data_IF_438845136321
#
_entry.id   IF_438845136321
#
_cell.length_a   1.000
_cell.length_b   1.000
_cell.length_c   1.000
_cell.angle_alpha   90.00
_cell.angle_beta   90.00
_cell.angle_gamma   90.00
#
_symmetry.space_group_name_H-M   'P 1'
#
loop_
_entity.id
_entity.type
_entity.pdbx_description
1 polymer ?
#
# COMPACT_ATOMS: atom_id res chain seq x y z
N UNK A 1 11.14 -5.98 23.54
CA UNK A 1 12.16 -4.64 23.74
C UNK A 1 10.47 -4.21 24.52
N UNK A 2 10.78 -3.51 25.85
CA UNK A 2 9.78 -2.82 26.82
C UNK A 2 9.17 -1.69 25.92
N UNK A 3 7.93 -1.40 26.41
CA UNK A 3 6.91 -0.85 24.97
C UNK A 3 7.05 0.42 25.33
N UNK A 4 7.26 1.08 26.66
CA UNK A 4 7.94 2.54 27.13
C UNK A 4 8.90 3.00 26.42
N UNK A 5 10.03 2.24 26.36
CA UNK A 5 11.44 2.50 25.40
C UNK A 5 11.19 2.45 23.78
N UNK A 6 9.86 1.53 23.24
CA UNK A 6 9.81 1.41 21.67
C UNK A 6 9.45 3.56 22.25
N UNK A 7 8.14 3.41 22.72
CA UNK A 7 7.84 4.75 22.66
C UNK A 7 8.54 5.91 22.41
N UNK A 8 9.89 5.82 23.65
CA UNK A 8 10.58 6.88 23.38
C UNK A 8 11.81 7.17 22.08
N UNK A 9 11.81 6.06 21.33
CA UNK A 9 12.51 5.40 20.62
C UNK A 9 12.48 6.34 19.36
N UNK A 10 10.54 6.25 19.41
CA UNK A 10 9.85 6.52 18.08
C UNK A 10 9.79 7.81 17.99
N UNK A 11 9.47 8.27 19.44
CA UNK A 11 9.20 10.14 19.31
C UNK A 11 10.82 10.69 19.34
N UNK A 12 11.87 9.96 19.81
CA UNK A 12 13.31 10.75 19.32
C UNK A 12 13.41 10.96 17.50
N UNK A 13 13.09 9.43 17.31
CA UNK A 13 12.91 9.26 16.03
C UNK A 13 12.78 10.49 14.96
N UNK A 14 10.98 10.67 15.36
CA UNK A 14 10.01 11.72 14.93
C UNK A 14 10.29 12.94 14.88
N UNK A 15 11.58 13.18 16.36
CA UNK A 15 12.29 14.68 16.43
C UNK A 15 14.05 14.59 15.58
N UNK A 16 14.42 14.17 15.62
CA UNK A 16 15.79 13.37 14.42
C UNK A 16 15.00 14.15 13.10
N UNK A 17 13.76 13.31 12.35
CA UNK A 17 12.74 13.64 11.07
C UNK A 17 12.65 15.35 10.79
N UNK A 18 12.09 15.77 11.70
CA UNK A 18 11.68 16.96 11.57
C UNK A 18 12.70 17.90 11.52
N UNK A 19 13.98 17.49 12.46
CA UNK A 19 15.42 18.47 11.51
C UNK A 19 16.18 18.57 10.79
N UNK A 20 16.00 17.16 10.05
CA UNK A 20 16.75 17.13 8.96
C UNK A 20 16.11 16.90 7.16
N UNK A 21 14.76 16.39 7.30
CA UNK A 21 13.69 16.52 6.61
C UNK A 21 12.74 17.16 6.24
N UNK A 22 12.51 18.44 5.13
CA UNK A 22 11.23 18.78 4.81
C UNK A 22 10.34 18.43 4.04
N UNK A 23 8.67 18.31 4.95
CA UNK A 23 7.12 18.10 4.72
C UNK A 23 7.73 18.08 3.05
N UNK A 24 7.31 16.87 2.09
CA UNK A 24 6.61 17.38 0.66
C UNK A 24 5.96 18.09 0.89
N UNK A 25 5.85 19.05 -0.63
CA UNK A 25 4.20 19.43 -0.79
C UNK A 25 3.26 18.83 -0.57
N UNK A 26 1.72 19.65 -0.11
CA UNK A 26 0.47 19.01 0.00
C UNK A 26 0.58 18.42 -1.30
N UNK A 27 -0.01 16.97 -1.11
CA UNK A 27 -0.63 16.16 -2.24
C UNK A 27 -1.87 16.95 -2.59
N UNK A 28 -2.84 16.80 -3.62
CA UNK A 28 -3.86 17.67 -3.91
C UNK A 28 -4.85 16.24 -3.79
N UNK A 29 -6.28 16.73 -3.26
CA UNK A 29 -7.20 15.84 -3.27
C UNK A 29 -7.75 15.18 -4.46
N UNK A 30 -7.37 13.63 -3.97
CA UNK A 30 -7.65 12.72 -5.53
C UNK A 30 -8.82 11.57 -4.63
N UNK A 31 -9.88 10.86 -6.09
CA UNK A 31 -10.70 9.84 -5.82
C UNK A 31 -9.40 8.64 -4.84
N UNK A 32 -10.59 7.81 -3.84
CA UNK A 32 -9.90 7.13 -3.26
C UNK A 32 -9.03 5.45 -4.08
N UNK A 33 -9.33 5.63 -5.50
CA UNK A 33 -8.56 4.64 -6.24
C UNK A 33 -7.33 5.68 -6.91
N UNK A 34 -7.32 6.75 -6.98
CA UNK A 34 -6.21 7.46 -7.27
C UNK A 34 -5.11 7.69 -6.14
N UNK A 35 -5.50 7.45 -4.74
CA UNK A 35 -4.86 7.45 -3.54
C UNK A 35 -4.30 6.18 -3.47
N UNK A 36 -5.05 5.33 -3.85
CA UNK A 36 -4.60 3.86 -3.70
C UNK A 36 -3.33 3.43 -4.72
N UNK A 37 -2.95 4.14 -6.31
CA UNK A 37 -2.38 3.86 -7.19
C UNK A 37 -1.37 4.92 -7.04
N UNK A 38 -1.50 5.80 -6.60
CA UNK A 38 -0.80 6.72 -5.83
C UNK A 38 0.49 6.00 -5.06
N UNK A 39 -0.04 5.24 -3.75
CA UNK A 39 0.36 4.79 -2.98
C UNK A 39 1.42 3.19 -3.77
N UNK A 40 0.97 3.16 -4.79
CA UNK A 40 1.46 2.17 -5.44
C UNK A 40 2.51 2.44 -6.08
N UNK A 41 2.77 3.90 -6.38
CA UNK A 41 4.04 4.71 -7.42
C UNK A 41 5.01 4.44 -6.44
N UNK A 42 4.29 5.64 -5.33
CA UNK A 42 5.41 5.83 -4.14
C UNK A 42 6.09 5.34 -3.23
N UNK A 43 5.21 3.77 -2.90
CA UNK A 43 6.41 2.45 -2.30
C UNK A 43 7.70 2.37 -3.06
N UNK A 44 8.66 2.73 -2.14
CA UNK A 44 9.97 2.57 -2.15
C UNK A 44 10.42 3.86 -3.78
N UNK A 45 10.19 5.01 -3.67
CA UNK A 45 10.70 5.71 -4.48
C UNK A 45 10.11 7.07 -4.04
N UNK A 46 10.81 8.34 -4.55
CA UNK A 46 10.67 9.56 -4.27
C UNK A 46 9.13 10.48 -4.54
N UNK A 47 8.90 10.96 -4.18
CA UNK A 47 7.62 11.87 -4.18
C UNK A 47 7.73 12.39 -5.48
N UNK A 48 8.58 13.17 -6.26
CA UNK A 48 8.49 13.68 -7.49
C UNK A 48 8.41 12.57 -9.03
N UNK A 49 9.08 11.16 -8.56
CA UNK A 49 9.37 10.24 -9.34
C UNK A 49 7.51 9.40 -9.56
N UNK A 50 7.08 9.75 -8.19
CA UNK A 50 5.29 9.15 -7.80
C UNK A 50 4.17 10.13 -8.57
N UNK A 51 4.97 11.36 -8.36
CA UNK A 51 3.81 12.60 -9.57
C UNK A 51 3.87 12.18 -10.59
N UNK A 52 5.39 12.25 -11.28
CA UNK A 52 5.57 12.29 -12.95
C UNK A 52 5.05 10.83 -13.19
N UNK A 53 5.07 9.16 -12.42
CA UNK A 53 4.62 8.52 -12.75
C UNK A 53 3.17 8.23 -12.91
N UNK A 54 1.97 8.69 -11.78
CA UNK A 54 0.71 9.01 -12.13
C UNK A 54 0.21 10.06 -13.44
N UNK A 55 0.97 10.76 -12.80
CA UNK A 55 1.14 11.76 -14.54
C UNK A 55 0.80 11.31 -16.01
N UNK A 56 2.09 10.23 -16.25
CA UNK A 56 2.18 9.79 -17.45
C UNK A 56 1.01 8.83 -17.41
N UNK A 57 0.73 8.01 -16.19
CA UNK A 57 -0.44 6.91 -16.72
C UNK A 57 -1.25 7.97 -16.83
N UNK A 58 -1.86 8.85 -16.64
CA UNK A 58 -3.26 9.98 -16.59
C UNK A 58 -2.91 10.67 -18.10
N UNK A 59 -1.88 10.25 -18.50
CA UNK A 59 -1.59 10.74 -20.17
C UNK A 59 -1.62 9.97 -21.22
N UNK A 60 -0.87 8.60 -20.75
CA UNK A 60 -0.42 7.94 -22.04
C UNK A 60 -1.81 6.64 -21.75
N UNK A 61 -2.92 6.61 -21.23
CA UNK A 61 -4.32 6.06 -21.13
C UNK A 61 -5.30 6.71 -20.99
N UNK A 62 -6.14 6.00 -21.18
CA UNK A 62 -7.76 7.18 -21.28
C UNK A 62 -8.20 6.33 -20.04
N UNK A 63 -8.42 5.83 -19.18
CA UNK A 63 -8.94 5.39 -17.93
C UNK A 63 -8.12 3.90 -17.39
N UNK A 64 -8.55 3.58 -16.04
CA UNK A 64 -8.02 2.76 -15.03
C UNK A 64 -7.63 1.25 -15.67
N UNK A 65 -9.13 0.97 -16.58
CA UNK A 65 -9.29 -0.06 -17.37
C UNK A 65 -8.50 -0.51 -17.96
N UNK A 66 -8.06 0.68 -18.81
CA UNK A 66 -6.99 0.26 -19.84
C UNK A 66 -5.44 -0.09 -19.22
N UNK A 67 -5.17 0.93 -18.34
CA UNK A 67 -3.78 0.30 -17.45
C UNK A 67 -4.00 -1.00 -16.86
N UNK A 68 -5.05 -1.62 -16.67
CA UNK A 68 -5.27 -2.81 -15.90
C UNK A 68 -5.38 -3.74 -17.02
N UNK A 69 -5.61 -3.51 -18.47
CA UNK A 69 -5.89 -4.22 -19.05
C UNK A 69 -4.24 -4.87 -20.46
N UNK A 70 -3.40 -3.57 -20.58
CA UNK A 70 -2.32 -3.07 -20.42
C UNK A 70 -0.97 -4.23 -19.85
N UNK A 71 -0.10 -4.31 -21.10
CA UNK A 71 1.00 -5.62 -20.39
C UNK A 71 1.73 -4.53 -19.04
N UNK A 72 2.47 -5.61 -18.84
CA UNK A 72 3.44 -5.01 -17.60
C UNK A 72 4.83 -4.64 -18.38
N UNK A 73 5.04 -4.68 -19.89
CA UNK A 73 6.30 -4.97 -20.49
C UNK A 73 5.61 -2.86 -21.06
N UNK A 74 4.47 -2.70 -21.57
CA UNK A 74 4.18 -1.07 -21.59
C UNK A 74 4.08 -0.32 -20.67
N UNK A 75 3.57 -0.78 -19.63
CA UNK A 75 3.37 -0.36 -18.58
C UNK A 75 4.95 0.59 -17.57
N UNK A 76 5.83 -0.73 -18.41
CA UNK A 76 7.01 -0.34 -17.60
C UNK A 76 7.90 0.13 -18.50
N UNK A 77 7.44 0.39 -19.68
CA UNK A 77 7.88 1.65 -20.58
C UNK A 77 7.60 3.10 -19.70
N UNK A 78 6.34 3.11 -19.77
CA UNK A 78 5.86 4.40 -19.01
C UNK A 78 6.34 4.94 -18.07
N UNK A 79 6.43 3.71 -16.88
CA UNK A 79 7.14 4.07 -15.62
C UNK A 79 8.82 4.12 -15.82
N UNK A 80 9.02 4.18 -16.85
CA UNK A 80 10.69 3.73 -16.95
C UNK A 80 11.62 5.04 -16.07
N UNK A 81 10.86 5.64 -15.39
CA UNK A 81 11.73 6.81 -14.45
C UNK A 81 11.90 6.22 -13.29
N UNK A 82 10.68 5.51 -12.90
CA UNK A 82 10.77 4.57 -11.09
C UNK A 82 12.17 4.29 -11.16
N UNK A 83 12.65 3.48 -10.14
CA UNK A 83 13.91 3.32 -9.39
C UNK A 83 13.54 1.55 -9.44
N UNK A 84 12.19 1.03 -9.32
CA UNK A 84 12.33 -0.29 -9.87
C UNK A 84 11.17 -0.15 -10.96
N UNK A 85 11.00 -0.14 -12.50
CA UNK A 85 9.94 0.12 -13.14
C UNK A 85 9.14 -1.03 -13.30
N UNK A 86 9.42 -2.15 -13.21
CA UNK A 86 8.94 -3.42 -13.49
C UNK A 86 8.16 -4.12 -12.20
N UNK A 87 8.93 -3.62 -11.24
CA UNK A 87 8.10 -3.86 -9.63
C UNK A 87 6.71 -3.09 -9.60
N UNK A 88 7.19 -2.07 -10.17
CA UNK A 88 5.75 -0.83 -9.86
C UNK A 88 4.84 -1.35 -11.18
N UNK A 89 5.17 -1.02 -11.87
CA UNK A 89 3.93 -1.72 -12.68
C UNK A 89 3.04 -2.65 -12.72
N UNK A 90 4.16 -4.35 -12.00
CA UNK A 90 3.30 -5.24 -11.57
C UNK A 90 2.46 -5.00 -10.28
N UNK A 91 2.85 -4.24 -9.66
CA UNK A 91 2.28 -4.21 -8.06
C UNK A 91 0.86 -3.18 -8.54
N UNK A 92 1.25 -2.33 -9.75
CA UNK A 92 0.35 -1.12 -9.76
C UNK A 92 -0.78 -1.78 -10.72
N UNK A 93 -1.01 -2.95 -11.33
CA UNK A 93 -1.27 -3.54 -12.50
C UNK A 93 -2.20 -4.50 -11.60
N UNK A 94 -1.48 -5.59 -10.65
CA UNK A 94 -2.01 -6.02 -9.78
C UNK A 94 -3.25 -6.19 -9.19
N UNK A 95 -2.49 -4.43 -8.32
CA UNK A 95 -3.98 -4.19 -7.18
C UNK A 95 -5.15 -3.62 -8.06
N UNK A 96 -4.96 -2.99 -9.77
CA UNK A 96 -5.61 -2.62 -10.28
C UNK A 96 -6.86 -3.67 -10.59
N UNK A 97 -6.51 -5.03 -10.66
CA UNK A 97 -7.14 -6.61 -10.95
C UNK A 97 -7.67 -6.57 -10.02
N UNK A 98 -7.00 -6.52 -8.68
CA UNK A 98 -7.55 -6.92 -7.38
C UNK A 98 -9.11 -6.03 -6.85
N UNK A 99 -8.68 -4.88 -7.34
CA UNK A 99 -9.84 -3.63 -6.76
C UNK A 99 -11.07 -4.19 -7.62
N UNK A 100 -10.76 -4.47 -9.28
CA UNK A 100 -11.46 -4.65 -10.05
C UNK A 100 -12.64 -6.04 -9.72
N UNK A 101 -11.85 -6.82 -9.20
CA UNK A 101 -12.64 -8.27 -8.59
C UNK A 101 -13.67 -8.10 -7.93
N UNK A 102 -13.10 -7.16 -6.60
CA UNK A 102 -13.89 -6.70 -5.52
C UNK A 102 -15.00 -5.64 -5.12
N UNK A 103 -14.60 -4.80 -6.33
CA UNK A 103 -15.81 -4.16 -5.95
C UNK A 103 -16.38 -3.93 -7.95
N UNK A 104 -16.07 -4.65 -8.84
CA UNK A 104 -16.70 -4.39 -10.45
C UNK A 104 -16.69 -3.21 -10.67
N UNK A 105 -15.93 -1.93 -10.29
CA UNK A 105 -15.56 -0.89 -10.19
C UNK A 105 -14.55 0.36 -9.94
N UNK A 106 -14.32 1.47 -10.72
CA UNK A 106 -12.88 1.78 -10.83
C UNK A 106 -13.27 3.41 -10.11
N UNK A 107 -14.09 3.12 -9.50
CA UNK A 107 -14.56 4.65 -8.60
C UNK A 107 -15.38 3.86 -6.89
N UNK A 108 -13.88 3.77 -6.61
CA UNK A 108 -14.22 3.57 -4.82
C UNK A 108 -14.37 4.62 -3.87
N UNK A 109 -14.61 6.13 -4.45
CA UNK A 109 -15.29 7.36 -3.10
C UNK A 109 -16.45 7.14 -2.25
N UNK A 110 -17.77 5.70 -2.95
CA UNK A 110 -18.27 5.74 -2.32
C UNK A 110 -18.19 4.77 -0.70
N UNK A 111 -16.59 4.33 -0.40
CA UNK A 111 -16.37 3.43 0.83
C UNK A 111 -16.14 4.65 1.56
N UNK A 112 -15.81 5.82 1.38
CA UNK A 112 -15.56 7.35 2.28
C UNK A 112 -16.40 7.49 3.04
N UNK A 113 -17.88 6.73 2.70
CA UNK A 113 -19.12 6.94 3.39
C UNK A 113 -19.45 5.65 4.43
N UNK A 114 -18.38 4.68 3.81
CA UNK A 114 -18.70 3.37 4.77
C UNK A 114 -18.02 3.39 6.31
N UNK A 115 -18.22 2.04 6.76
CA UNK A 115 -17.59 2.08 8.36
C UNK A 115 -16.21 1.97 8.05
N UNK A 116 -15.35 2.90 8.41
CA UNK A 116 -13.54 2.57 8.31
C UNK A 116 -13.15 1.22 7.94
N UNK A 117 -13.62 0.06 8.74
CA UNK A 117 -13.21 -1.01 9.76
C UNK A 117 -13.72 -2.07 8.49
N UNK A 118 -14.75 -1.61 7.66
CA UNK A 118 -15.63 -2.69 6.80
C UNK A 118 -14.92 -2.29 5.41
N UNK A 119 -14.29 -1.10 4.94
CA UNK A 119 -13.97 -0.47 3.90
C UNK A 119 -12.21 -1.20 4.32
N UNK A 120 -11.48 -1.18 5.14
CA UNK A 120 -9.86 -1.19 5.43
C UNK A 120 -10.01 -3.09 5.67
N UNK A 121 -11.45 -3.75 5.71
CA UNK A 121 -11.36 -5.54 6.16
C UNK A 121 -11.12 -5.46 4.16
N UNK A 122 -11.71 -5.55 3.27
CA UNK A 122 -11.69 -5.37 1.97
C UNK A 122 -10.58 -5.54 1.49
N UNK A 123 -9.67 -4.24 1.58
CA UNK A 123 -8.14 -4.20 1.20
C UNK A 123 -7.26 -4.90 1.96
N UNK A 124 -7.49 -5.75 3.07
CA UNK A 124 -6.37 -6.29 3.66
C UNK A 124 -6.92 -8.03 3.30
N UNK A 125 -8.05 -8.33 2.88
CA UNK A 125 -8.60 -9.56 1.84
C UNK A 125 -7.83 -9.84 0.69
N UNK A 126 -7.19 -8.81 0.04
CA UNK A 126 -6.43 -8.84 -1.39
C UNK A 126 -4.90 -9.05 -1.03
N UNK A 127 -4.59 -10.69 -1.94
CA UNK A 127 -3.45 -10.96 -1.45
C UNK A 127 -1.75 -9.84 -1.80
N UNK A 128 -2.45 -9.65 -3.00
CA UNK A 128 -1.58 -8.04 -3.59
C UNK A 128 -1.28 -7.08 -2.92
N UNK A 129 -2.08 -6.66 -1.74
CA UNK A 129 -2.12 -5.04 -1.24
C UNK A 129 -0.79 -4.86 -0.59
N UNK A 130 0.25 -4.31 -0.59
CA UNK A 130 1.51 -4.27 0.65
C UNK A 130 0.75 -3.63 1.34
N UNK A 131 1.19 -3.48 2.96
CA UNK A 131 0.95 -3.13 3.92
C UNK A 131 1.14 -1.80 4.15
N UNK A 132 2.36 -0.88 2.92
CA UNK A 132 2.47 0.28 3.26
C UNK A 132 1.31 1.07 2.21
N UNK A 133 0.55 0.23 0.81
CA UNK A 133 0.00 0.63 -0.08
C UNK A 133 -1.32 0.70 0.71
N UNK A 134 -1.64 -0.02 2.21
CA UNK A 134 -3.30 -0.13 2.23
C UNK A 134 -2.57 1.11 3.48
N UNK A 135 -1.92 0.62 4.39
CA UNK A 135 -1.60 1.98 5.34
C UNK A 135 -1.85 3.34 4.59
N UNK A 136 -1.18 3.78 3.35
CA UNK A 136 -1.32 5.06 2.68
C UNK A 136 -2.68 5.16 2.18
N UNK A 137 -3.30 4.38 1.78
CA UNK A 137 -4.59 4.68 1.51
C UNK A 137 -5.78 5.12 2.48
N UNK A 138 -5.68 3.99 3.64
CA UNK A 138 -6.11 4.65 5.10
C UNK A 138 -6.01 5.59 5.57
N UNK A 139 -4.58 6.46 5.78
CA UNK A 139 -4.30 7.25 6.16
C UNK A 139 -4.57 9.00 4.96
N UNK A 140 -4.47 8.45 3.81
CA UNK A 140 -4.47 9.82 2.86
C UNK A 140 -6.32 9.87 2.35
N UNK A 141 -6.42 8.23 2.03
CA UNK A 141 -7.55 7.95 1.25
C UNK A 141 -9.09 8.21 2.04
N UNK A 142 -9.33 7.40 3.12
CA UNK A 142 -10.36 7.39 4.20
C UNK A 142 -9.97 7.79 5.12
N UNK A 143 -9.05 8.49 5.78
CA UNK A 143 -9.10 9.77 6.92
C UNK A 143 -9.17 8.88 8.61
N UNK A 144 -8.32 7.63 8.08
CA UNK A 144 -8.10 6.75 9.21
C UNK A 144 -6.95 7.44 9.98
N UNK A 145 -6.89 6.45 11.03
CA UNK A 145 -5.35 6.51 11.80
C UNK A 145 -4.43 5.48 11.31
N UNK A 146 -3.42 5.22 10.98
CA UNK A 146 -2.42 4.92 10.25
C UNK A 146 -1.20 5.32 9.38
N UNK A 147 -0.15 4.79 9.63
CA UNK A 147 1.56 4.97 9.46
C UNK A 147 1.58 4.09 8.43
N UNK A 148 1.95 4.57 7.10
CA UNK A 148 2.66 4.06 5.96
C UNK A 148 4.10 3.80 6.34
N UNK A 149 4.24 2.66 6.28
CA UNK A 149 6.17 2.48 6.46
C UNK A 149 6.72 1.45 5.06
N UNK A 150 7.22 2.32 4.51
CA UNK A 150 7.66 1.34 2.85
C UNK A 150 9.10 0.44 3.64
N UNK A 151 9.57 -0.38 2.87
CA UNK A 151 10.68 -1.16 2.70
C UNK A 151 12.06 -0.64 3.85
N UNK A 152 12.38 0.03 3.12
CA UNK A 152 13.66 1.53 3.98
C UNK A 152 13.15 1.96 5.32
N UNK A 153 12.35 2.16 5.41
CA UNK A 153 11.31 3.23 6.51
C UNK A 153 11.61 2.09 7.31
N UNK A 154 11.45 0.47 7.11
CA UNK A 154 11.24 -0.41 8.28
C UNK A 154 12.44 -0.91 8.52
N UNK A 155 13.95 -0.88 7.29
CA UNK A 155 15.03 -0.93 7.86
C UNK A 155 15.83 -0.02 8.70
N UNK A 156 15.31 1.24 8.68
CA UNK A 156 15.57 2.49 9.86
C UNK A 156 14.75 1.73 10.68
N UNK A 157 14.06 1.35 11.08
CA UNK A 157 12.91 0.86 12.48
C UNK A 157 13.75 -0.18 13.21
N UNK A 158 14.52 -1.46 11.91
CA UNK A 158 14.97 -2.48 12.49
C UNK A 158 16.33 -2.12 13.16
N UNK A 159 17.32 -0.72 12.22
CA UNK A 159 18.46 -0.35 12.53
C UNK A 159 18.94 -0.05 13.93
N UNK A 160 17.72 1.13 14.28
CA UNK A 160 17.12 1.78 15.31
C UNK A 160 16.97 1.03 16.96
N UNK A 161 16.52 -0.22 16.35
CA UNK A 161 15.84 -1.40 17.32
C UNK A 161 14.34 -0.54 18.04
N UNK A 162 13.59 -0.07 16.70
CA UNK A 162 12.44 0.09 17.28
C UNK A 162 11.52 -0.69 17.05
N UNK A 163 11.35 -1.71 15.68
CA UNK A 163 11.41 -2.96 15.51
C UNK A 163 12.00 -4.08 15.44
N UNK A 164 11.43 -5.20 15.56
CA UNK A 164 11.87 -6.60 15.84
C UNK A 164 12.20 -7.36 14.65
N UNK A 165 12.74 -8.10 13.92
CA UNK A 165 12.97 -9.20 12.56
C UNK A 165 11.41 -9.66 12.30
N UNK A 166 10.78 -10.11 13.25
CA UNK A 166 9.67 -10.93 12.98
C UNK A 166 8.28 -9.54 13.13
N UNK A 167 8.25 -8.57 13.70
CA UNK A 167 7.61 -7.45 13.70
C UNK A 167 7.71 -6.88 12.16
N UNK A 168 8.86 -6.55 11.76
CA UNK A 168 9.26 -6.31 10.24
C UNK A 168 9.04 -7.55 8.93
N UNK A 169 8.78 -8.58 9.71
CA UNK A 169 8.30 -9.67 8.23
C UNK A 169 6.41 -9.68 8.42
N UNK A 170 6.10 -9.51 9.44
CA UNK A 170 4.35 -8.93 9.68
C UNK A 170 4.20 -7.50 9.08
N UNK A 171 5.17 -7.28 8.82
CA UNK A 171 4.89 -5.36 8.27
C UNK A 171 3.97 -4.35 8.79
N UNK A 172 4.10 -5.17 10.38
CA UNK A 172 3.32 -4.07 11.32
C UNK A 172 4.17 -3.91 12.70
N UNK A 173 4.41 -2.58 13.08
CA UNK A 173 4.50 -1.90 14.18
C UNK A 173 4.19 -2.39 15.42
N UNK A 174 3.81 -2.93 16.47
CA UNK A 174 3.38 -3.08 17.57
C UNK A 174 3.33 -1.74 18.41
N UNK A 175 2.42 -0.42 18.34
CA UNK A 175 2.49 0.35 18.69
C UNK A 175 2.57 1.85 18.06
N UNK A 176 3.17 1.96 17.00
CA UNK A 176 3.58 3.48 16.19
C UNK A 176 2.48 3.90 16.48
N UNK A 177 1.18 3.91 15.74
CA UNK A 177 0.08 4.56 15.93
C UNK A 177 -0.21 4.76 17.20
N UNK A 178 0.57 4.83 18.15
CA UNK A 178 -0.17 4.79 19.78
C UNK A 178 1.06 6.11 19.87
N UNK A 179 2.33 6.21 19.35
CA UNK A 179 3.41 7.06 19.69
C UNK A 179 3.58 7.98 19.41
N UNK A 180 2.44 7.84 17.74
CA UNK A 180 2.44 9.43 17.06
C UNK A 180 0.92 9.51 16.57
N UNK A 181 0.89 10.49 17.56
CA UNK A 181 -0.50 10.76 16.90
C UNK A 181 -1.46 11.41 15.96
N UNK A 182 -2.49 11.18 15.77
CA UNK A 182 -2.95 11.50 13.80
C UNK A 182 -2.71 12.38 13.41
N UNK A 183 -2.70 13.62 13.79
CA UNK A 183 -2.53 14.98 13.54
C UNK A 183 -0.46 15.06 13.53
N UNK A 184 0.44 14.03 13.64
CA UNK A 184 1.44 14.15 13.49
C UNK A 184 1.55 13.02 12.17
N UNK A 185 0.28 11.62 12.46
CA UNK A 185 0.79 10.66 11.30
C UNK A 185 1.16 10.99 9.76
N UNK A 186 0.70 11.98 9.42
CA UNK A 186 1.26 12.46 7.67
C UNK A 186 2.49 13.15 7.98
N UNK A 187 2.98 13.88 8.83
CA UNK A 187 4.06 14.32 8.77
C UNK A 187 5.29 13.84 9.47
N UNK A 188 5.19 12.19 10.35
CA UNK A 188 5.98 11.16 10.32
C UNK A 188 5.90 10.42 9.03
N UNK A 189 4.89 10.12 8.42
CA UNK A 189 5.39 9.00 7.75
C UNK A 189 5.79 9.94 6.34
N UNK A 190 5.67 10.64 6.11
CA UNK A 190 5.78 11.54 4.70
C UNK A 190 7.40 11.45 5.08
N UNK A 191 7.67 12.27 6.50
CA UNK A 191 9.81 12.29 6.52
C UNK A 191 10.25 11.22 6.96
N UNK A 192 9.90 10.21 7.09
CA UNK A 192 10.25 8.96 7.06
C UNK A 192 10.35 8.30 6.05
N UNK A 193 9.80 8.42 5.22
CA UNK A 193 9.50 7.42 3.83
C UNK A 193 11.05 8.94 2.92
N UNK A 194 10.75 9.92 3.14
CA UNK A 194 12.14 10.37 2.79
C UNK A 194 13.15 9.84 3.07
N UNK A 195 13.42 9.85 4.67
CA UNK A 195 14.71 9.38 4.33
C UNK A 195 14.63 7.72 4.72
N UNK A 196 14.14 6.93 4.23
CA UNK A 196 14.17 5.75 3.80
C UNK A 196 14.54 6.06 2.70
N UNK A 197 13.97 6.01 1.03
CA UNK A 197 14.02 6.34 0.21
C UNK A 197 15.71 7.16 -0.03
N UNK A 198 16.33 7.66 0.49
CA UNK A 198 16.98 8.40 0.15
C UNK A 198 18.49 7.14 0.85
N UNK A 199 18.53 6.08 2.02
CA UNK A 199 19.08 5.23 1.80
C UNK A 199 19.17 4.00 1.18
N UNK A 200 17.55 4.09 0.28
CA UNK A 200 17.50 3.06 -1.11
C UNK A 200 18.29 3.15 -1.77
N UNK A 201 18.52 4.65 -1.93
CA UNK A 201 19.35 5.46 -3.36
C UNK A 201 20.74 5.05 -3.17
N UNK A 202 20.65 6.02 -1.67
CA UNK A 202 21.89 6.04 -1.41
C UNK A 202 22.32 5.43 -0.18
N UNK A 203 23.02 4.45 -0.46
CA UNK A 203 23.16 3.24 1.42
C UNK A 203 24.11 4.26 2.01
N UNK A 204 24.68 5.30 1.73
CA UNK A 204 25.64 5.72 2.37
C UNK A 204 25.37 7.35 2.40
N UNK A 205 24.12 7.49 2.23
CA UNK A 205 23.67 9.08 2.40
C UNK A 205 23.51 9.64 4.24
N UNK A 206 24.83 10.66 4.03
CA UNK A 206 25.33 11.18 5.54
C UNK A 206 24.34 11.68 6.04
N UNK A 207 23.41 11.75 5.59
CA UNK A 207 21.96 12.38 6.23
C UNK A 207 21.44 11.86 6.69
N UNK A 208 21.04 10.87 6.46
CA UNK A 208 20.18 9.59 6.82
C UNK A 208 20.89 8.81 7.37
N UNK A 209 22.30 8.30 7.64
CA UNK A 209 23.53 7.44 8.50
C UNK A 209 23.41 8.52 9.95
N UNK A 210 23.46 9.91 9.98
CA UNK A 210 23.33 11.05 10.97
C UNK A 210 22.11 11.20 11.36
N UNK A 211 20.85 10.26 11.06
CA UNK A 211 20.13 10.47 11.50
C UNK A 211 19.47 9.01 12.38
N UNK A 212 19.74 7.97 11.81
CA UNK A 212 19.64 6.35 12.53
C UNK A 212 20.34 6.58 13.56
N UNK A 213 22.08 6.98 13.73
CA UNK A 213 22.62 7.18 14.57
C UNK A 213 22.46 7.78 16.10
N UNK A 214 21.52 9.53 15.63
CA UNK A 214 21.01 10.18 16.50
C UNK A 214 19.91 9.72 17.24
N UNK A 215 19.37 8.84 16.30
CA UNK A 215 18.34 8.18 17.20
C UNK A 215 18.59 6.66 18.39
N UNK A 216 19.55 6.25 17.73
CA UNK A 216 20.18 5.26 18.49
C UNK A 216 21.53 4.61 18.33
N UNK A 217 22.67 4.95 19.00
CA UNK A 217 23.76 4.47 19.17
C UNK A 217 24.25 3.32 18.20
N UNK A 218 25.20 2.96 17.51
CA UNK A 218 25.29 2.08 16.41
C UNK A 218 24.14 1.83 15.52
N UNK A 219 23.46 2.33 15.24
CA UNK A 219 22.42 2.28 14.24
C UNK A 219 23.03 2.24 12.97
N UNK A 220 23.69 2.76 11.92
CA UNK A 220 24.91 2.60 11.13
C UNK A 220 25.48 1.66 11.33
N UNK A 221 26.09 1.29 11.80
CA UNK A 221 26.58 -0.34 12.44
C UNK A 221 25.88 -1.26 11.72
N UNK A 222 24.77 -1.69 12.13
CA UNK A 222 23.66 -2.25 12.47
C UNK A 222 22.79 -2.47 10.73
N UNK A 223 22.79 -1.27 10.30
CA UNK A 223 22.94 -0.83 8.84
C UNK A 223 23.43 -1.57 7.70
N UNK A 224 25.13 -1.09 8.37
CA UNK A 224 25.97 -2.04 7.32
C UNK A 224 25.91 -4.18 7.75
N UNK A 225 26.03 -4.12 9.03
CA UNK A 225 25.27 -5.19 9.14
C UNK A 225 24.09 -6.09 8.24
N UNK A 226 22.95 -5.44 8.23
CA UNK A 226 21.91 -5.54 7.59
C UNK A 226 22.46 -5.53 6.16
N UNK A 227 22.60 -4.85 5.24
CA UNK A 227 23.12 -4.58 4.21
C UNK A 227 23.97 -5.76 3.82
N UNK A 228 24.79 -5.86 4.27
CA UNK A 228 25.85 -6.86 4.01
C UNK A 228 24.98 -8.57 4.43
N UNK A 229 24.29 -8.16 4.96
CA UNK A 229 23.31 -9.73 5.12
C UNK A 229 22.43 -10.19 3.97
N UNK A 230 21.91 -8.81 3.28
CA UNK A 230 21.02 -8.70 2.30
C UNK A 230 21.55 -8.75 0.86
N UNK A 231 22.77 -8.87 1.09
CA UNK A 231 24.09 -9.23 -0.26
C UNK A 231 24.12 -10.12 -0.15
N UNK A 232 24.77 -10.79 0.67
CA UNK A 232 24.88 -11.90 1.38
C UNK A 232 23.80 -13.78 1.06
N UNK A 233 22.41 -12.88 1.65
CA UNK A 233 20.95 -13.52 0.96
C UNK A 233 20.81 -13.52 -0.23
N UNK A 234 21.12 -12.51 -1.16
CA UNK A 234 20.86 -12.19 -2.60
C UNK A 234 22.33 -12.99 -3.45
N UNK A 235 22.97 -13.00 -2.86
CA UNK A 235 24.09 -14.12 -3.46
C UNK A 235 23.81 -15.31 -3.55
N UNK A 236 23.68 -15.69 -2.24
CA UNK A 236 22.86 -17.30 -1.83
C UNK A 236 22.05 -17.70 -2.57
N UNK A 237 20.72 -16.90 -3.15
CA UNK A 237 19.50 -16.99 -3.80
C UNK A 237 20.00 -17.20 -4.96
N UNK A 238 20.65 -15.97 -5.62
CA UNK A 238 21.34 -16.33 -7.37
C UNK A 238 22.91 -17.29 -7.52
N UNK A 239 23.33 -17.83 -6.78
CA UNK A 239 23.89 -19.11 -6.21
C UNK A 239 22.65 -19.94 -6.67
N UNK A 240 22.11 -20.17 -5.70
CA UNK A 240 20.71 -21.75 -5.81
C UNK A 240 20.45 -21.98 -7.10
N UNK A 241 19.93 -20.85 -7.64
CA UNK A 241 18.96 -20.39 -9.13
C UNK A 241 20.18 -20.54 -9.90
N UNK A 242 21.33 -20.83 -10.23
CA UNK A 242 22.14 -21.10 -11.00
C UNK A 242 22.55 -23.20 -10.86
N UNK A 243 22.51 -23.39 -9.56
CA UNK A 243 22.38 -24.28 -9.29
C UNK A 243 21.33 -25.39 -9.95
N UNK A 244 20.43 -24.87 -9.66
CA UNK A 244 19.16 -25.86 -9.88
C UNK A 244 18.88 -25.24 -11.49
N UNK A 245 19.41 -24.23 -12.06
CA UNK A 245 18.92 -24.28 -13.88
C UNK A 245 21.02 -25.36 -14.50
N UNK A 246 21.29 -25.07 -13.91
CA UNK A 246 22.67 -26.30 -14.57
C UNK A 246 22.20 -27.53 -14.32
N UNK A 247 21.23 -28.06 -12.95
CA UNK A 247 21.33 -29.57 -13.02
C UNK A 247 19.69 -29.95 -13.68
N UNK A 248 18.79 -28.79 -14.31
CA UNK A 248 17.79 -29.29 -15.00
C UNK A 248 19.11 -29.16 -16.21
N UNK A 249 19.44 -28.26 -17.33
CA UNK A 249 20.26 -28.38 -17.78
C UNK A 249 20.88 -29.81 -18.11
N UNK A 250 21.80 -30.66 -17.24
CA UNK A 250 22.35 -31.30 -16.99
C UNK A 250 21.09 -32.73 -17.90
N UNK A 251 20.11 -32.29 -16.89
CA UNK A 251 18.75 -33.74 -16.85
C UNK A 251 18.20 -33.55 -18.35
N UNK A 252 18.18 -32.52 -18.61
CA UNK A 252 17.29 -32.37 -19.96
C UNK A 252 18.25 -33.16 -21.23
N UNK A 253 19.98 -32.71 -20.96
CA UNK A 253 20.72 -33.24 -21.76
C UNK A 253 20.73 -34.64 -21.62
N UNK A 254 20.92 -35.24 -20.17
CA UNK A 254 20.77 -36.48 -20.29
C UNK A 254 19.17 -37.63 -20.86
N UNK A 255 18.14 -36.63 -20.98
CA UNK A 255 17.42 -37.65 -21.39
C UNK A 255 17.40 -36.78 -23.10
N UNK A 256 17.94 -36.48 -23.54
CA UNK A 256 18.40 -36.29 -24.82
C UNK A 256 19.53 -37.24 -25.21
N UNK A 257 20.42 -37.76 -24.69
CA UNK A 257 21.12 -38.60 -25.18
C UNK A 257 20.70 -39.72 -24.48
N UNK A 258 20.00 -40.51 -23.59
CA UNK A 258 19.09 -41.50 -23.53
C UNK A 258 17.93 -41.86 -25.05
N UNK A 259 17.80 -40.72 -25.42
CA UNK A 259 16.30 -40.46 -26.65
C UNK A 259 16.93 -40.70 -27.77
N UNK A 260 18.31 -40.25 -27.96
CA UNK A 260 19.02 -40.73 -29.17
C UNK A 260 19.43 -42.08 -28.96
N UNK A 261 20.36 -42.67 -27.96
CA UNK A 261 20.28 -43.59 -27.54
C UNK A 261 19.29 -45.02 -28.00
N UNK A 262 18.05 -44.64 -27.68
CA UNK A 262 16.80 -45.21 -27.74
C UNK A 262 16.73 -45.57 -29.31
N UNK A 263 16.64 -44.30 -29.91
CA UNK A 263 16.44 -44.38 -31.39
C UNK A 263 17.40 -44.93 -31.98
N UNK A 264 18.98 -44.90 -31.35
CA UNK A 264 20.05 -45.35 -32.30
C UNK A 264 20.01 -47.06 -32.45
N UNK A 265 19.48 -47.60 -31.75
CA UNK A 265 19.01 -49.20 -31.03
C UNK A 265 17.91 -49.98 -31.82
N UNK A 266 16.70 -48.92 -31.91
CA UNK A 266 15.70 -49.67 -33.04
C UNK A 266 15.71 -49.01 -34.64
N UNK A 267 17.38 -48.73 -34.94
CA UNK A 267 17.58 -48.85 -36.07
C UNK A 267 18.83 -50.02 -36.27
N UNK A 268 19.90 -50.29 -35.48
CA UNK A 268 20.14 -51.34 -35.70
C UNK A 268 19.51 -52.73 -36.19
N UNK A 269 18.88 -52.72 -35.10
CA UNK A 269 17.54 -53.76 -34.95
C UNK A 269 16.56 -54.60 -36.67
N UNK A 270 17.32 -53.98 -37.36
CA UNK A 270 16.22 -53.70 -38.90
C UNK A 270 16.75 -54.00 -40.11
N UNK A 271 18.53 -54.85 -39.64
CA UNK A 271 19.05 -55.44 -40.50
C UNK A 271 19.44 -57.01 -41.18
N UNK A 272 18.85 -57.84 -40.01
CA UNK A 272 18.73 -59.22 -40.00
C UNK A 272 17.35 -59.99 -40.53
N UNK A 273 16.50 -59.31 -40.81
CA UNK A 273 15.16 -59.90 -40.67
C UNK A 273 14.35 -59.28 -42.27
N UNK A 274 15.21 -59.81 -43.36
CA UNK A 274 14.77 -59.33 -44.74
C UNK A 274 14.42 -60.78 -45.81
N UNK A 275 14.01 -62.01 -44.77
CA UNK A 275 13.97 -62.90 -45.91
C UNK A 275 13.03 -64.05 -45.46
N UNK A 276 11.81 -63.59 -45.96
CA UNK A 276 10.80 -63.99 -46.13
C UNK A 276 9.53 -63.40 -46.50
N UNK A 277 9.04 -64.09 -47.50
CA UNK A 277 7.29 -64.24 -48.01
C UNK A 277 6.47 -62.65 -48.13
N UNK A 278 6.16 -62.26 -49.37
CA UNK A 278 5.09 -61.43 -49.53
C UNK A 278 4.29 -62.16 -49.89
N UNK A 279 2.67 -61.91 -49.98
CA UNK A 279 1.81 -62.51 -50.35
C UNK A 279 0.49 -61.43 -50.45
N UNK A 280 -0.79 -61.67 -51.50
CA UNK A 280 -1.97 -60.43 -51.89
C UNK A 280 -2.62 -59.90 -50.32
N UNK A 281 -3.17 -58.93 -50.80
CA UNK A 281 -3.94 -58.75 -51.38
C UNK A 281 -5.36 -59.23 -51.39
N UNK A 282 -6.50 -58.85 -51.73
CA UNK A 282 -7.36 -57.79 -52.44
C UNK A 282 -8.69 -57.00 -51.28
N UNK A 283 -9.23 -56.21 -51.66
CA UNK A 283 -10.55 -55.43 -51.46
C UNK A 283 -11.97 -55.83 -51.61
N UNK A 284 -12.62 -54.94 -50.57
CA UNK A 284 -14.03 -54.55 -50.73
C UNK A 284 -15.57 -55.27 -50.32
N UNK A 285 -15.60 -54.98 -49.43
CA UNK A 285 -17.35 -54.29 -49.44
C UNK A 285 -17.96 -53.36 -48.81
N UNK A 286 -18.78 -52.40 -49.38
CA UNK A 286 -19.63 -51.09 -48.82
C UNK A 286 -20.65 -51.72 -47.53
N UNK A 287 -20.53 -50.74 -46.95
CA UNK A 287 -21.20 -49.64 -46.44
C UNK A 287 -22.50 -49.49 -46.63
N UNK A 288 -23.42 -49.20 -45.45
CA UNK A 288 -24.66 -48.74 -45.09
C UNK A 288 -24.52 -47.58 -44.14
N UNK A 289 -25.50 -46.40 -44.66
CA UNK A 289 -25.37 -45.13 -44.02
C UNK A 289 -26.59 -45.73 -42.62
N UNK A 290 -26.87 -45.21 -41.48
CA UNK A 290 -27.91 -44.79 -40.58
C UNK A 290 -28.50 -44.55 -39.38
N UNK A 291 -27.48 -43.25 -39.53
CA UNK A 291 -28.23 -42.24 -38.21
C UNK A 291 -28.73 -42.48 -36.98
N UNK A 292 -27.24 -42.32 -36.03
CA UNK A 292 -27.90 -42.06 -34.37
C UNK A 292 -28.99 -41.78 -34.17
N UNK A 293 -30.08 -42.53 -33.11
CA UNK A 293 -30.27 -41.48 -31.56
C UNK A 293 -29.75 -41.94 -30.32
N UNK A 294 -29.37 -41.23 -29.31
CA UNK A 294 -29.39 -42.06 -27.86
C UNK A 294 -30.16 -42.06 -26.71
N UNK A 295 -29.59 -42.95 -26.26
CA UNK A 295 -30.52 -43.17 -25.04
C UNK A 295 -29.96 -43.23 -23.55
N UNK A 296 -30.43 -42.53 -22.77
CA UNK A 296 -29.83 -42.45 -21.63
C UNK A 296 -30.43 -41.27 -20.32
N UNK A 297 -31.54 -41.97 -20.07
CA UNK A 297 -32.31 -41.50 -19.29
C UNK A 297 -32.95 -42.34 -17.34
N UNK A 298 -32.29 -41.17 -16.56
CA UNK A 298 -32.60 -40.94 -15.44
C UNK A 298 -32.78 -39.51 -15.06
N UNK A 299 -33.63 -39.09 -14.53
CA UNK A 299 -35.06 -39.30 -13.82
C UNK A 299 -35.30 -39.16 -12.40
N UNK A 300 -35.58 -38.09 -11.70
CA UNK A 300 -36.13 -37.80 -10.20
C UNK A 300 -36.64 -36.45 -10.06
N UNK A 301 -37.91 -36.51 -10.14
CA UNK A 301 -38.49 -35.33 -9.69
C UNK A 301 -39.38 -34.97 -8.35
N UNK A 302 -40.05 -33.79 -7.92
CA UNK A 302 -40.72 -33.38 -7.02
C UNK A 302 -40.42 -33.16 -5.76
N UNK A 303 -41.21 -31.89 -5.09
CA UNK A 303 -42.61 -31.12 -5.68
C UNK A 303 -42.15 -29.64 -4.93
N UNK A 304 -43.44 -29.15 -5.59
CA UNK A 304 -43.29 -27.28 -5.16
C UNK A 304 -43.84 -27.31 -3.51
N UNK A 305 -43.59 -25.98 -2.63
CA UNK A 305 -44.52 -24.98 -2.56
C UNK A 305 -44.41 -23.83 -2.37
N UNK A 306 -45.49 -22.65 -2.55
CA UNK A 306 -44.83 -20.87 -2.34
C UNK A 306 -45.86 -20.25 -1.60
N UNK A 307 -45.44 -19.33 -0.97
CA UNK A 307 -46.49 -18.54 -1.10
C UNK A 307 -46.03 -17.13 0.24
N UNK A 308 -46.24 -16.35 -0.02
CA UNK A 308 -45.97 -14.48 0.35
C UNK A 308 -47.23 -13.71 0.96
N UNK A 309 -48.13 -13.02 1.33
CA UNK A 309 -46.79 -12.23 2.11
C UNK A 309 -47.14 -11.46 3.13
N UNK A 310 -46.78 -10.64 3.60
CA UNK A 310 -47.37 -9.41 4.51
C UNK A 310 -47.52 -9.60 6.17
N UNK A 311 -47.78 -8.77 6.85
CA UNK A 311 -46.84 -6.87 7.08
C UNK A 311 -47.57 -6.22 8.85
N UNK A 312 -46.62 -5.33 8.97
CA UNK A 312 -47.26 -4.54 9.99
C UNK A 312 -46.40 -4.46 11.70
N UNK A 313 -46.49 -3.42 11.78
CA UNK A 313 -46.36 -3.07 13.42
C UNK A 313 -44.75 -2.35 14.31
N UNK A 314 -45.28 -1.88 14.97
CA UNK A 314 -44.44 -0.84 15.08
C UNK A 314 -44.03 -1.38 16.96
N UNK A 315 -42.77 -0.74 17.68
CA UNK A 315 -42.57 -0.53 18.81
C UNK A 315 -43.04 0.70 19.61
N UNK A 316 -44.41 0.25 20.55
CA UNK A 316 -45.01 1.65 20.91
C UNK A 316 -43.91 1.73 22.23
N UNK A 317 -44.09 3.36 22.60
CA UNK A 317 -43.63 4.01 23.82
C UNK A 317 -44.44 3.95 25.26
N UNK A 318 -43.95 3.79 25.96
CA UNK A 318 -44.30 4.21 27.47
C UNK A 318 -42.81 3.27 28.62
N UNK A 319 -42.69 4.01 30.28
CA UNK A 319 -42.50 5.12 30.22
C UNK A 319 -42.20 5.30 31.87
N UNK A 320 -41.21 5.90 32.12
CA UNK A 320 -40.66 6.48 33.72
C UNK A 320 -41.60 5.92 34.85
N UNK A 321 -40.51 5.39 35.78
CA UNK A 321 -40.50 6.34 37.29
C UNK A 321 -39.43 6.94 37.44
N UNK A 322 -39.39 7.84 38.43
CA UNK A 322 -38.61 8.59 38.96
C UNK A 322 -38.97 9.50 39.66
N UNK A 323 -38.01 9.62 41.10
CA UNK A 323 -38.35 10.26 42.73
C UNK A 323 -37.24 9.30 43.57
N UNK A 324 -36.98 10.23 44.37
CA UNK A 324 -36.90 11.93 44.94
C UNK A 324 -35.97 11.68 45.88
N UNK A 325 -35.52 13.56 46.46
CA UNK A 325 -35.37 13.29 48.05
C UNK A 325 -34.20 13.13 48.06
N UNK A 326 -33.42 14.20 49.55
CA UNK A 326 -33.73 15.50 49.75
C UNK A 326 -32.48 16.37 50.61
N UNK A 327 -32.51 17.46 50.81
CA UNK A 327 -32.07 18.07 51.72
C UNK A 327 -30.69 18.53 51.30
N UNK A 328 -30.16 19.43 51.87
CA UNK A 328 -30.35 20.98 52.39
C UNK A 328 -29.16 21.82 52.50
N UNK A 329 -29.31 22.91 52.74
CA UNK A 329 -28.45 24.01 54.34
C UNK A 329 -26.77 23.19 55.02
N UNK A 330 -26.32 24.87 54.71
CA UNK A 330 -26.00 26.28 54.73
C UNK A 330 -25.04 26.54 55.07
N UNK A 331 -24.37 28.12 54.91
CA UNK A 331 -23.64 28.56 55.15
C UNK A 331 -22.15 28.00 55.42
N UNK A 332 -20.66 28.78 55.41
CA UNK A 332 -20.54 30.37 55.72
C UNK A 332 -19.14 30.76 56.56
N UNK A 333 -18.99 31.39 56.41
CA UNK A 333 -18.69 33.15 55.70
C UNK A 333 -16.74 33.23 55.77
N UNK A 334 -16.10 34.22 55.09
CA UNK A 334 -16.67 35.74 54.74
C UNK A 334 -15.57 35.89 53.87
N UNK A 335 -15.39 37.24 53.09
CA UNK A 335 -15.84 38.93 54.06
C UNK A 335 -15.65 39.92 52.68
N UNK A 336 -16.56 40.30 52.25
CA UNK A 336 -16.26 42.02 52.12
C UNK A 336 -16.09 42.66 50.81
N UNK A 337 -16.34 42.97 49.92
CA UNK A 337 -16.36 44.76 49.72
C UNK A 337 -15.56 45.34 49.65
N UNK A 338 -15.26 46.56 48.66
CA UNK A 338 -16.30 47.05 47.83
C UNK A 338 -15.80 48.21 46.71
N UNK A 339 -16.63 48.29 45.59
CA UNK A 339 -16.72 49.78 45.00
C UNK A 339 -15.56 50.65 44.79
N UNK A 340 -15.60 51.21 43.83
CA UNK A 340 -15.90 52.72 43.48
C UNK A 340 -14.72 53.68 42.82
N UNK A 341 -14.29 53.78 41.50
CA UNK A 341 -14.43 54.97 40.50
C UNK A 341 -13.37 56.30 40.62
N UNK A 342 -12.51 56.14 40.30
CA UNK A 342 -11.37 57.03 39.41
C UNK A 342 -10.86 58.44 39.90
N UNK A 343 -9.66 58.83 39.56
CA UNK A 343 -9.29 60.04 38.69
C UNK A 343 -8.01 59.98 38.00
N UNK A 344 -7.67 60.11 36.94
CA UNK A 344 -7.17 61.25 36.58
C UNK A 344 -5.60 62.09 36.80
N UNK A 345 -5.08 62.65 36.74
CA UNK A 345 -4.97 62.79 34.64
C UNK A 345 -3.54 63.40 34.07
N UNK A 346 -2.88 63.87 33.55
CA UNK A 346 -1.79 64.58 32.84
C UNK A 346 -0.18 64.08 33.03
N UNK A 347 0.78 64.72 33.16
CA UNK A 347 1.26 65.21 31.77
C UNK A 347 2.97 64.34 31.83
N UNK A 348 3.85 65.02 30.57
CA UNK A 348 3.50 65.64 28.90
C UNK A 348 5.09 65.38 28.45
N UNK A 349 5.03 65.46 27.33
CA UNK A 349 6.36 65.91 26.45
C UNK A 349 7.89 65.09 26.32
N UNK A 350 8.91 65.29 25.67
CA UNK A 350 8.77 65.94 24.26
C UNK A 350 9.86 65.28 23.23
N UNK A 351 9.71 65.45 22.11
CA UNK A 351 10.78 65.48 21.17
C UNK A 351 11.25 64.35 20.34
N UNK A 352 12.02 63.76 18.97
CA UNK A 352 12.12 64.75 17.76
C UNK A 352 12.11 63.90 16.93
N UNK A 353 12.04 64.71 16.00
CA UNK A 353 12.13 64.06 14.47
C UNK A 353 12.95 63.22 13.54
N UNK A 354 13.08 62.74 12.54
CA UNK A 354 11.61 62.32 11.03
C UNK A 354 12.49 61.80 10.24
N UNK A 355 11.98 60.77 9.28
CA UNK A 355 10.90 61.82 7.87
C UNK A 355 11.01 60.84 6.84
N UNK A 356 9.61 61.04 6.11
CA UNK A 356 9.32 60.67 4.49
C UNK A 356 9.44 59.53 4.20
N UNK A 357 8.35 59.01 3.28
CA UNK A 357 7.18 59.68 2.44
C UNK A 357 7.13 58.00 1.71
N UNK A 358 5.40 57.98 1.62
CA UNK A 358 4.98 57.43 0.72
C UNK A 358 3.59 57.65 0.20
N UNK A 359 3.12 57.34 -0.84
CA UNK A 359 1.52 57.56 -1.21
C UNK A 359 1.05 57.29 -1.80
N UNK A 360 -0.67 56.65 -1.17
CA UNK A 360 -1.63 56.34 -1.37
C UNK A 360 -2.11 56.38 -2.71
N UNK A 361 -2.54 55.42 -3.30
CA UNK A 361 -4.25 55.50 -4.19
C UNK A 361 -4.70 54.43 -3.62
N UNK A 362 -6.01 54.67 -4.16
CA UNK A 362 -7.36 53.60 -4.14
C UNK A 362 -7.80 52.88 -5.72
N UNK A 363 -7.86 51.51 -5.33
CA UNK A 363 -8.68 50.89 -6.32
C UNK A 363 -10.55 50.99 -6.22
N UNK A 364 -10.85 50.95 -7.73
CA UNK A 364 -12.59 50.66 -7.68
C UNK A 364 -12.81 50.47 -8.68
N UNK A 365 -13.34 48.75 -8.67
CA UNK A 365 -14.42 48.69 -9.77
C UNK A 365 -14.12 48.59 -11.49
N UNK A 366 -14.11 47.31 -12.21
CA UNK A 366 -14.85 47.18 -13.14
C UNK A 366 -15.15 45.34 -12.77
N UNK A 367 -16.45 44.80 -13.91
CA UNK A 367 -16.07 43.95 -14.31
C UNK A 367 -16.73 43.54 -15.67
N UNK A 368 -15.69 42.88 -16.62
CA UNK A 368 -16.03 42.60 -18.28
C UNK A 368 -17.93 41.82 -18.34
N UNK A 369 -18.18 42.07 -19.06
CA UNK A 369 -19.53 41.09 -20.01
C UNK A 369 -19.06 39.62 -20.23
#
# INVERSE_FOLDING_TARGET
>A
MAASNRAKLITKLHTELKKKYTLPPSQPSRPLLEHLLYACLLQDAPYDLADEGLAKCEQEFFDWNEVRVTTVTELTQVLSGMPDPAKTARRLKEILQAVFEEFYAFDLDHLKKENLGKAVARFESMPVMTPFVLSYTIQHGLGGHSIPVDYAGMVIMLSTGIASQNEAADGKIPGLERAIPKNKAVEFSALLHQAGVALLLDHNDKKARALIDAVAKGSSERYDEWEASKKAAIRRVKKRRREEKAAAELEAEAEAEVAKQAKAKKASSKTDSAKSKAGASTTKKSKSDGKSAASGAKKSAEKKSAVKPAETKEPAKKKVTAKKADAEESSGTATKKSSKKASGSSKSATTKAATKKSTNRKLSKRKPR
#
